data_IF_458681377705
#
_entry.id   IF_458681377705
#
_cell.length_a   1.000
_cell.length_b   1.000
_cell.length_c   1.000
_cell.angle_alpha   90.00
_cell.angle_beta   90.00
_cell.angle_gamma   90.00
#
_symmetry.space_group_name_H-M   'P 1'
#
loop_
_entity.id
_entity.type
_entity.pdbx_description
1 polymer ?
#
# COMPACT_ATOMS: atom_id res chain seq x y z
N UNK A 1 -3.29 16.39 2.91
CA UNK A 1 -3.81 14.84 2.48
C UNK A 1 -3.24 13.70 3.05
N UNK A 2 -4.08 12.78 3.18
CA UNK A 2 -3.75 11.73 3.73
C UNK A 2 -3.71 10.24 2.87
N UNK A 3 -2.07 9.70 2.86
CA UNK A 3 -2.21 8.25 2.06
C UNK A 3 -2.62 7.22 3.12
N UNK A 4 -3.42 6.17 2.74
CA UNK A 4 -4.02 5.55 3.53
C UNK A 4 -4.59 4.48 3.07
N UNK A 5 -3.98 3.14 2.97
CA UNK A 5 -4.69 2.11 2.26
C UNK A 5 -4.31 2.06 0.98
N UNK A 6 -2.99 2.87 0.36
CA UNK A 6 -2.53 2.81 -1.00
C UNK A 6 -3.36 4.34 -1.80
N UNK A 7 -4.07 4.59 -0.49
CA UNK A 7 -5.21 6.11 -1.53
C UNK A 7 -5.07 7.23 -0.79
N UNK A 8 -4.86 8.07 -1.83
CA UNK A 8 -4.36 9.35 -1.37
C UNK A 8 -5.58 9.82 -0.84
N UNK A 9 -5.67 10.62 0.31
CA UNK A 9 -7.37 11.52 0.97
C UNK A 9 -6.91 12.90 0.66
N UNK A 10 -8.39 13.61 0.00
CA UNK A 10 -8.03 14.82 0.75
C UNK A 10 -8.78 14.81 2.62
N UNK A 11 -7.76 15.87 3.18
CA UNK A 11 -8.77 16.01 4.49
C UNK A 11 -9.75 17.21 4.39
N UNK A 12 -10.32 17.55 4.84
CA UNK A 12 -11.27 18.72 5.09
C UNK A 12 -10.95 18.75 6.74
N UNK A 13 -11.02 20.59 6.70
CA UNK A 13 -10.67 20.62 8.57
C UNK A 13 -12.24 21.34 8.93
N UNK A 14 -12.55 20.58 10.23
CA UNK A 14 -13.79 20.24 11.07
C UNK A 14 -13.46 21.37 11.67
N UNK A 15 -12.41 21.61 12.47
CA UNK A 15 -12.53 22.76 13.26
C UNK A 15 -11.00 22.91 14.59
N UNK A 16 -10.98 23.85 15.31
CA UNK A 16 -9.74 23.83 16.11
C UNK A 16 -10.44 23.34 17.43
N UNK A 17 -10.16 22.49 18.39
CA UNK A 17 -10.11 22.03 19.83
C UNK A 17 -9.91 23.12 20.70
N UNK A 18 -9.83 23.34 22.08
CA UNK A 18 -9.33 24.24 22.97
C UNK A 18 -7.80 24.15 23.02
N UNK A 19 -7.43 23.15 22.56
CA UNK A 19 -5.83 23.10 22.91
C UNK A 19 -4.90 23.93 21.53
N UNK A 20 -5.53 24.15 20.60
CA UNK A 20 -5.44 24.71 19.39
C UNK A 20 -4.85 23.61 18.71
N UNK A 21 -5.07 22.25 18.50
CA UNK A 21 -5.12 20.91 17.44
C UNK A 21 -6.23 20.88 16.58
N UNK A 22 -5.96 20.98 14.84
CA UNK A 22 -6.80 21.09 14.26
C UNK A 22 -7.35 19.77 13.79
N UNK A 23 -8.76 19.40 14.03
CA UNK A 23 -9.44 18.18 13.73
C UNK A 23 -9.69 17.92 12.14
N UNK A 24 -9.92 17.14 11.62
CA UNK A 24 -9.89 16.48 10.22
C UNK A 24 -10.82 15.39 10.12
N UNK A 25 -11.54 15.31 9.03
CA UNK A 25 -11.95 14.34 8.28
C UNK A 25 -12.04 13.65 6.40
N UNK A 26 -12.36 12.84 5.93
CA UNK A 26 -12.53 12.56 4.94
C UNK A 26 -13.30 13.01 4.14
N UNK A 27 -13.38 13.78 2.49
CA UNK A 27 -14.65 14.47 2.14
C UNK A 27 -15.63 13.13 1.69
N UNK A 28 -15.50 11.63 2.00
CA UNK A 28 -16.44 11.07 1.70
C UNK A 28 -17.28 10.49 3.01
N UNK A 29 -16.62 10.43 4.37
CA UNK A 29 -17.14 10.11 5.36
C UNK A 29 -17.88 11.38 6.18
N UNK A 30 -19.17 11.12 6.36
CA UNK A 30 -20.00 11.66 7.17
C UNK A 30 -19.19 11.72 8.48
N UNK A 31 -19.28 13.07 9.07
CA UNK A 31 -19.40 13.08 10.79
C UNK A 31 -19.85 11.74 11.48
N UNK A 32 -19.36 11.38 12.02
CA UNK A 32 -19.49 10.22 12.72
C UNK A 32 -18.76 9.08 12.15
N UNK A 33 -18.11 8.57 11.09
CA UNK A 33 -17.74 7.74 10.84
C UNK A 33 -16.15 7.40 11.05
N UNK A 34 -15.57 6.48 11.64
CA UNK A 34 -14.30 5.16 11.32
C UNK A 34 -13.03 6.54 11.69
N UNK A 35 -13.05 7.31 11.48
CA UNK A 35 -11.35 7.57 12.26
C UNK A 35 -11.54 9.27 12.20
N UNK A 36 -10.72 9.57 13.57
CA UNK A 36 -10.64 10.62 14.09
C UNK A 36 -9.26 11.24 13.72
N UNK A 37 -9.32 12.20 12.89
CA UNK A 37 -7.74 12.60 12.66
C UNK A 37 -7.57 13.52 12.87
N UNK A 38 -6.60 14.23 13.85
CA UNK A 38 -5.85 15.42 14.22
C UNK A 38 -4.48 16.24 13.90
N UNK A 39 -4.78 17.32 13.87
CA UNK A 39 -3.30 17.99 13.44
C UNK A 39 -2.53 18.48 14.96
N UNK A 40 -2.01 18.11 15.79
CA UNK A 40 -1.57 18.73 16.90
C UNK A 40 -0.23 19.37 16.79
N UNK A 41 -0.46 20.52 18.01
CA UNK A 41 0.49 21.26 18.03
C UNK A 41 1.76 20.93 19.08
N UNK A 42 2.19 20.47 19.43
CA UNK A 42 3.73 20.05 20.70
C UNK A 42 4.89 20.51 20.49
N UNK A 43 5.29 21.44 21.00
CA UNK A 43 6.79 21.92 21.29
C UNK A 43 7.46 20.72 21.59
N UNK A 44 7.20 19.94 22.50
CA UNK A 44 8.35 18.41 22.28
C UNK A 44 7.88 17.39 21.59
N UNK A 45 7.56 17.90 20.17
CA UNK A 45 7.88 16.87 18.77
C UNK A 45 9.02 17.66 18.07
N UNK A 46 9.21 16.79 17.12
CA UNK A 46 10.65 17.68 16.63
C UNK A 46 10.36 18.71 15.55
N UNK A 47 8.95 18.49 15.09
CA UNK A 47 8.20 19.54 14.34
C UNK A 47 7.62 20.62 14.91
N UNK A 48 7.71 20.67 16.31
CA UNK A 48 6.48 21.49 16.96
C UNK A 48 4.66 20.99 16.58
N UNK A 49 4.89 20.02 15.55
CA UNK A 49 3.40 19.55 15.23
C UNK A 49 3.61 18.05 14.93
N UNK A 50 2.98 17.89 14.92
CA UNK A 50 2.50 15.91 14.44
C UNK A 50 1.00 15.65 14.00
N UNK A 51 1.09 14.23 13.41
CA UNK A 51 -0.52 13.78 13.10
C UNK A 51 -0.90 12.81 13.66
N UNK A 52 -2.06 12.61 14.28
CA UNK A 52 -2.80 11.41 15.24
C UNK A 52 -4.08 10.93 14.48
N UNK A 53 -4.09 9.59 14.37
CA UNK A 53 -5.20 8.82 13.30
C UNK A 53 -5.74 8.27 14.23
N UNK A 54 -7.34 7.83 15.10
CA UNK A 54 -7.24 7.02 16.03
C UNK A 54 -8.71 5.99 15.12
N UNK A 55 -8.33 5.31 14.85
CA UNK A 55 -9.12 4.13 14.25
C UNK A 55 -10.33 3.99 15.24
N UNK A 56 -11.38 3.18 14.43
CA UNK A 56 -12.70 2.56 15.29
C UNK A 56 -12.38 1.76 16.30
N UNK A 57 -11.28 1.12 16.63
CA UNK A 57 -10.88 0.21 17.58
C UNK A 57 -10.10 0.82 18.50
N UNK A 58 -10.20 1.95 18.34
CA UNK A 58 -9.64 3.10 19.27
C UNK A 58 -7.82 2.95 19.71
N UNK A 59 -7.47 2.19 18.26
CA UNK A 59 -5.89 2.42 18.19
C UNK A 59 -5.64 3.79 17.65
N UNK A 60 -4.43 4.38 18.24
CA UNK A 60 -3.84 5.65 17.87
C UNK A 60 -2.29 5.50 16.92
N UNK A 61 -2.49 5.58 15.74
CA UNK A 61 -1.72 6.02 14.85
C UNK A 61 -1.07 7.51 14.89
N UNK A 62 0.42 7.51 15.48
CA UNK A 62 1.23 8.62 15.68
C UNK A 62 1.74 8.44 14.61
N UNK A 63 2.13 10.13 13.84
CA UNK A 63 3.09 10.43 12.72
C UNK A 63 3.57 11.67 12.63
N UNK A 64 4.97 11.58 12.36
CA UNK A 64 5.53 12.56 12.52
C UNK A 64 5.74 13.33 14.00
N UNK A 65 5.91 12.44 15.26
CA UNK A 65 6.27 12.99 16.75
C UNK A 65 7.89 13.45 16.61
N UNK A 66 8.93 12.14 15.88
CA UNK A 66 10.16 11.97 16.28
C UNK A 66 10.87 12.57 15.09
N UNK A 67 12.44 13.01 15.36
CA UNK A 67 12.72 13.70 14.04
C UNK A 67 13.02 13.09 13.03
N UNK A 68 13.26 11.69 12.74
CA UNK A 68 13.04 10.72 11.89
C UNK A 68 12.18 10.49 11.20
N UNK A 69 11.01 10.25 11.78
CA UNK A 69 9.46 10.08 11.39
C UNK A 69 8.99 11.24 10.33
N UNK A 70 9.84 12.49 10.05
CA UNK A 70 9.13 13.59 9.17
C UNK A 70 10.31 13.89 8.51
N UNK A 71 9.84 14.32 7.06
CA UNK A 71 11.06 13.95 6.03
C UNK A 71 10.42 15.61 5.18
N UNK A 72 11.67 15.97 4.97
CA UNK A 72 11.79 17.83 5.66
C UNK A 72 12.36 18.38 4.15
N UNK A 73 11.82 18.96 3.19
CA UNK A 73 12.81 19.76 2.36
C UNK A 73 13.12 20.71 3.15
N UNK A 74 14.30 22.04 3.16
CA UNK A 74 15.22 23.06 3.11
C UNK A 74 14.82 23.67 1.97
N UNK A 75 14.33 24.96 2.48
CA UNK A 75 13.92 26.20 1.89
C UNK A 75 15.11 27.25 1.18
N UNK A 76 15.48 28.10 0.44
CA UNK A 76 16.61 29.18 0.37
C UNK A 76 16.33 29.71 1.25
N UNK A 77 15.82 29.79 2.31
CA UNK A 77 15.69 30.62 3.74
C UNK A 77 16.26 29.83 4.93
N UNK A 78 16.58 28.77 4.71
CA UNK A 78 16.99 27.71 5.52
C UNK A 78 15.95 27.06 6.33
N UNK A 79 14.61 27.74 6.02
CA UNK A 79 13.48 27.08 6.96
C UNK A 79 13.03 25.48 6.23
N UNK A 80 12.92 25.00 7.37
CA UNK A 80 12.74 23.16 6.99
C UNK A 80 11.24 23.10 6.87
N UNK A 81 10.64 22.38 6.17
CA UNK A 81 9.20 22.22 5.87
C UNK A 81 9.26 20.51 5.44
N UNK A 82 8.10 20.39 6.22
CA UNK A 82 7.73 18.76 6.65
C UNK A 82 6.87 18.22 5.20
N UNK A 83 7.49 17.60 4.13
CA UNK A 83 6.53 17.37 3.04
C UNK A 83 6.19 15.64 3.32
N UNK A 84 6.30 14.80 4.60
CA UNK A 84 6.15 13.82 4.68
C UNK A 84 5.80 13.53 5.92
N UNK A 85 5.21 13.22 6.70
CA UNK A 85 4.71 12.53 8.48
C UNK A 85 4.82 11.04 7.90
N UNK A 86 5.72 10.16 8.73
CA UNK A 86 5.62 8.78 8.75
C UNK A 86 5.17 8.48 9.96
N UNK A 87 4.69 6.98 10.03
CA UNK A 87 4.10 6.65 10.99
C UNK A 87 5.64 5.97 12.59
N UNK A 88 5.15 7.06 13.81
CA UNK A 88 6.46 6.89 14.30
C UNK A 88 5.85 5.88 15.85
N UNK A 89 4.54 5.78 16.07
CA UNK A 89 3.94 5.03 17.47
C UNK A 89 2.99 4.67 17.08
N UNK A 90 2.26 3.16 17.16
CA UNK A 90 0.82 2.62 17.02
C UNK A 90 0.93 2.72 18.51
N UNK A 91 -0.16 2.57 19.39
CA UNK A 91 -0.49 2.43 20.79
C UNK A 91 -2.32 2.16 20.43
N UNK A 92 -2.73 1.25 21.68
CA UNK A 92 -4.24 0.27 21.84
C UNK A 92 -4.26 1.06 22.71
N UNK A 93 -6.21 0.69 23.46
CA UNK A 93 -6.83 1.21 24.47
C UNK A 93 -6.21 0.87 25.50
N UNK A 94 -5.15 -0.30 26.35
CA UNK A 94 -4.43 -0.97 26.87
C UNK A 94 -2.87 0.09 26.75
N UNK A 95 -2.53 0.76 26.49
CA UNK A 95 -1.24 1.38 26.06
C UNK A 95 -0.15 0.75 25.92
N UNK A 96 -0.61 -0.58 25.06
CA UNK A 96 0.47 -1.62 24.27
C UNK A 96 0.58 -1.01 23.10
N UNK A 97 1.89 -0.40 22.98
CA UNK A 97 2.57 0.22 21.96
C UNK A 97 3.95 -0.14 21.00
N UNK A 98 4.10 -0.04 19.87
CA UNK A 98 4.82 -0.21 18.81
C UNK A 98 5.33 1.16 18.03
N UNK A 99 6.89 1.03 18.68
CA UNK A 99 7.16 2.18 17.84
C UNK A 99 8.11 1.84 16.72
N UNK A 100 8.22 3.32 15.36
CA UNK A 100 8.81 2.66 14.21
C UNK A 100 10.14 3.80 13.75
N UNK A 101 11.10 3.50 13.33
CA UNK A 101 12.25 4.33 13.22
C UNK A 101 12.68 3.91 12.13
N UNK A 102 13.33 5.58 11.37
CA UNK A 102 14.14 5.55 10.38
C UNK A 102 15.23 6.46 10.00
N UNK A 103 16.07 5.96 8.67
CA UNK A 103 16.84 6.65 8.32
C UNK A 103 16.74 7.66 7.28
N UNK A 104 16.64 8.61 7.39
CA UNK A 104 16.69 10.24 6.25
C UNK A 104 17.51 9.45 5.25
N UNK A 105 17.10 9.86 4.01
CA UNK A 105 17.61 9.84 2.59
C UNK A 105 18.12 11.28 2.25
N UNK A 106 18.95 11.76 2.42
CA UNK A 106 19.29 12.84 1.64
C UNK A 106 19.74 13.54 0.37
N UNK A 107 18.99 13.96 -0.26
CA UNK A 107 19.21 14.54 -1.38
C UNK A 107 19.71 16.11 -1.67
N UNK A 108 20.14 16.12 -3.27
CA UNK A 108 20.53 17.63 -3.28
C UNK A 108 20.05 17.92 -4.43
N UNK A 109 18.91 18.97 -4.65
CA UNK A 109 18.49 19.83 -5.65
C UNK A 109 18.63 21.36 -5.52
N UNK A 110 18.95 21.75 -7.16
CA UNK A 110 19.95 22.76 -7.37
C UNK A 110 21.31 23.21 -5.84
N UNK A 111 21.65 22.58 -5.40
CA UNK A 111 22.38 23.25 -4.65
C UNK A 111 22.18 23.17 -2.68
N UNK A 112 20.42 22.89 -3.07
CA UNK A 112 19.97 22.52 -1.89
C UNK A 112 19.52 21.15 -1.29
N UNK A 113 20.11 20.72 0.43
CA UNK A 113 19.85 20.09 0.67
C UNK A 113 18.57 19.44 1.04
N UNK A 114 18.06 18.48 0.72
CA UNK A 114 16.27 17.67 1.51
C UNK A 114 16.56 16.26 1.91
N UNK A 115 15.86 15.99 2.88
CA UNK A 115 15.34 15.06 2.94
C UNK A 115 14.38 14.19 1.34
N UNK A 116 14.87 13.54 0.75
CA UNK A 116 14.26 12.98 -0.22
C UNK A 116 13.43 11.92 0.01
N UNK A 117 13.29 10.96 0.90
CA UNK A 117 13.14 9.79 1.76
C UNK A 117 13.88 9.85 2.83
N UNK A 118 13.66 8.47 3.30
CA UNK A 118 14.07 7.48 4.26
C UNK A 118 13.57 6.09 3.93
N UNK A 119 14.27 5.61 5.13
CA UNK A 119 14.25 3.88 5.23
C UNK A 119 13.81 3.75 6.49
N UNK A 120 13.03 2.54 6.66
CA UNK A 120 12.63 1.79 7.97
C UNK A 120 13.76 1.09 8.63
N UNK A 121 14.11 1.68 9.60
CA UNK A 121 15.06 0.84 10.03
C UNK A 121 14.96 -0.21 11.18
N UNK A 122 13.62 0.12 12.24
CA UNK A 122 13.56 -0.03 13.19
C UNK A 122 12.06 -0.40 13.25
N UNK A 123 11.53 -1.74 13.97
CA UNK A 123 10.36 -1.51 14.18
C UNK A 123 10.47 -2.11 15.47
N UNK A 124 10.08 -1.54 17.15
CA UNK A 124 10.48 -2.02 17.97
C UNK A 124 8.55 -2.41 18.65
N UNK A 125 8.40 -3.38 19.10
CA UNK A 125 6.74 -4.08 19.81
C UNK A 125 7.01 -4.25 20.68
N UNK A 126 5.37 -4.52 21.86
CA UNK A 126 5.51 -5.09 22.82
C UNK A 126 5.95 -4.47 24.16
N UNK A 127 6.17 -3.21 23.60
CA UNK A 127 5.83 -1.94 25.13
C UNK A 127 4.54 -1.53 25.78
N UNK A 128 4.54 -1.21 26.96
CA UNK A 128 3.52 -0.53 27.75
C UNK A 128 3.85 0.92 27.94
N UNK A 129 2.80 1.67 27.94
CA UNK A 129 3.24 2.86 28.48
C UNK A 129 2.93 2.92 29.96
N UNK A 130 1.31 2.15 30.21
CA UNK A 130 1.29 2.48 31.44
C UNK A 130 1.96 1.86 32.81
N UNK A 131 2.55 0.60 32.26
CA UNK A 131 3.41 0.14 32.86
C UNK A 131 5.09 0.36 32.92
N UNK A 132 5.25 1.32 32.13
CA UNK A 132 6.32 2.00 31.76
C UNK A 132 7.49 1.33 31.46
N UNK A 133 6.99 0.01 30.65
CA UNK A 133 7.32 -1.30 29.87
C UNK A 133 8.54 -0.77 28.70
N UNK A 134 9.50 -0.44 28.31
CA UNK A 134 10.17 -0.42 26.89
C UNK A 134 9.79 -1.52 26.31
N UNK A 135 9.53 -1.36 24.70
CA UNK A 135 9.51 -2.75 23.69
C UNK A 135 10.92 -3.80 24.11
N UNK A 136 10.36 -4.62 24.01
CA UNK A 136 11.72 -6.15 24.15
C UNK A 136 11.68 -6.78 22.89
N UNK A 137 11.08 -6.73 22.10
CA UNK A 137 10.91 -7.44 20.42
C UNK A 137 11.31 -6.54 19.52
N UNK A 138 11.79 -6.48 18.38
CA UNK A 138 12.26 -6.11 17.57
C UNK A 138 12.61 -6.46 15.99
N UNK A 139 11.98 -5.51 15.43
CA UNK A 139 12.78 -6.20 13.71
C UNK A 139 13.65 -4.82 13.14
N UNK A 140 15.11 -5.13 12.89
CA UNK A 140 15.81 -4.64 12.24
C UNK A 140 15.75 -4.64 10.91
N UNK A 141 15.88 -3.58 10.05
CA UNK A 141 15.83 -3.31 8.59
C UNK A 141 17.84 -3.00 8.15
N UNK A 142 18.67 -4.12 7.81
CA UNK A 142 19.37 -4.02 6.52
C UNK A 142 19.42 -3.74 5.42
N UNK A 143 19.60 -2.44 4.79
CA UNK A 143 20.23 -1.84 3.87
C UNK A 143 21.47 -2.57 3.08
N UNK A 144 21.14 -2.43 1.74
CA UNK A 144 22.22 -2.89 0.45
C UNK A 144 22.03 -1.10 -0.20
N UNK A 145 23.09 -0.69 -0.63
CA UNK A 145 23.19 0.28 -2.10
C UNK A 145 22.37 -0.43 -3.49
N UNK A 146 21.89 0.06 -4.36
CA UNK A 146 22.02 -0.33 -5.47
C UNK A 146 22.57 0.36 -6.53
N UNK A 147 23.31 -0.83 -7.44
CA UNK A 147 24.17 -0.15 -8.20
C UNK A 147 23.83 0.98 -9.24
N UNK A 148 22.88 1.00 -9.16
CA UNK A 148 22.05 1.87 -10.70
C UNK A 148 22.16 3.23 -10.04
N UNK A 149 23.26 3.84 -10.36
CA UNK A 149 23.32 5.54 -10.11
C UNK A 149 23.41 6.15 -11.15
N UNK A 150 21.72 5.76 -12.09
CA UNK A 150 21.35 6.75 -12.92
C UNK A 150 21.02 7.71 -12.77
N UNK A 151 21.56 8.94 -13.48
CA UNK A 151 21.44 10.17 -12.79
C UNK A 151 19.54 10.45 -12.88
N UNK A 152 19.53 10.47 -11.52
CA UNK A 152 17.89 10.82 -11.52
C UNK A 152 17.85 12.79 -11.28
N UNK A 153 16.87 12.63 -12.50
CA UNK A 153 16.65 14.27 -12.68
C UNK A 153 15.47 14.27 -11.30
N UNK A 154 16.03 14.79 -9.95
CA UNK A 154 15.29 15.01 -9.22
C UNK A 154 14.13 16.02 -9.26
N UNK A 155 14.03 16.87 -10.18
CA UNK A 155 12.68 17.70 -10.71
C UNK A 155 11.79 16.49 -11.40
N UNK A 156 11.72 15.66 -12.10
CA UNK A 156 10.97 14.90 -12.40
C UNK A 156 10.88 13.30 -12.02
N UNK A 157 12.01 12.92 -10.91
CA UNK A 157 12.25 11.55 -10.57
C UNK A 157 12.50 11.36 -8.94
N UNK A 158 11.34 12.31 -8.09
CA UNK A 158 11.68 12.95 -7.07
C UNK A 158 11.81 11.49 -6.17
N UNK A 159 11.35 10.30 -6.19
CA UNK A 159 11.66 9.56 -5.10
C UNK A 159 11.94 8.21 -5.45
N UNK A 160 13.68 7.94 -6.05
CA UNK A 160 13.72 6.72 -6.16
C UNK A 160 14.93 6.64 -4.86
N UNK A 161 14.43 5.47 -4.17
CA UNK A 161 15.46 5.18 -2.94
C UNK A 161 16.86 4.59 -3.60
N UNK A 162 17.78 5.00 -3.40
CA UNK A 162 18.79 4.31 -3.43
C UNK A 162 19.66 2.84 -2.58
N UNK A 163 18.95 2.45 -2.17
CA UNK A 163 19.03 1.19 -1.37
C UNK A 163 17.72 0.39 -1.37
N UNK A 164 17.93 -0.78 -1.50
CA UNK A 164 16.72 -2.26 -1.46
C UNK A 164 17.36 -2.85 -0.12
N UNK A 165 16.36 -3.49 0.84
CA UNK A 165 16.20 -4.41 2.20
C UNK A 165 17.59 -5.57 1.95
N UNK A 166 18.67 -5.65 2.56
CA UNK A 166 19.59 -6.42 2.61
C UNK A 166 18.90 -8.19 2.97
N UNK A 167 19.09 -7.49 4.41
CA UNK A 167 18.04 -8.63 5.48
C UNK A 167 17.21 -8.27 6.50
N UNK A 168 16.65 -8.56 7.39
CA UNK A 168 15.65 -8.50 8.28
C UNK A 168 15.98 -9.17 9.22
N UNK A 169 16.26 -8.43 10.69
CA UNK A 169 16.77 -9.53 11.52
C UNK A 169 15.27 -9.34 12.78
N UNK A 170 15.09 -10.50 13.24
CA UNK A 170 13.88 -10.17 14.19
C UNK A 170 14.32 -10.60 15.47
N UNK A 171 13.95 -10.33 16.53
CA UNK A 171 14.87 -10.26 18.12
C UNK A 171 13.49 -10.45 19.05
N UNK A 172 13.77 -10.98 19.78
CA UNK A 172 13.04 -10.76 21.50
C UNK A 172 13.78 -10.51 22.19
N UNK A 173 13.21 -11.31 23.50
CA UNK A 173 14.03 -10.23 24.28
C UNK A 173 15.22 -11.12 24.67
N UNK A 174 16.38 -9.98 24.07
CA UNK A 174 17.93 -10.57 23.95
C UNK A 174 17.91 -11.49 23.48
N UNK A 175 17.11 -12.08 22.64
CA UNK A 175 17.63 -13.34 21.63
C UNK A 175 17.25 -13.25 20.26
N UNK A 176 18.16 -13.66 19.38
CA UNK A 176 17.51 -13.61 17.39
C UNK A 176 16.61 -14.77 17.77
N UNK A 177 15.46 -14.56 16.70
CA UNK A 177 14.83 -15.31 16.62
C UNK A 177 14.41 -15.54 15.10
N UNK A 178 14.22 -14.91 13.88
CA UNK A 178 14.76 -15.16 12.72
C UNK A 178 15.27 -14.32 11.90
N UNK A 179 16.04 -14.47 10.70
CA UNK A 179 16.50 -13.77 10.04
C UNK A 179 15.67 -13.95 8.61
N UNK A 180 15.75 -13.13 7.35
CA UNK A 180 14.80 -12.59 6.56
C UNK A 180 16.23 -12.15 5.45
N UNK A 181 16.79 -12.94 4.67
CA UNK A 181 17.66 -12.19 3.34
C UNK A 181 17.21 -12.42 2.50
N UNK A 182 17.05 -11.05 1.48
CA UNK A 182 16.56 -10.93 0.27
C UNK A 182 17.38 -10.78 -0.68
N UNK A 183 17.06 -11.50 -1.58
CA UNK A 183 18.06 -11.76 -2.95
C UNK A 183 17.32 -10.86 -4.23
N UNK A 184 18.64 -9.94 -4.82
CA UNK A 184 18.39 -9.14 -5.94
C UNK A 184 18.97 -9.86 -7.10
N UNK A 185 18.35 -9.61 -8.53
CA UNK A 185 19.06 -9.68 -9.53
C UNK A 185 18.78 -8.12 -10.12
N UNK A 186 19.99 -7.83 -11.47
CA UNK A 186 19.91 -6.93 -12.10
C UNK A 186 19.36 -7.51 -13.79
N UNK A 187 18.72 -6.80 -14.31
CA UNK A 187 17.83 -7.57 -15.21
C UNK A 187 17.81 -6.29 -16.50
N UNK A 188 18.01 -6.10 -17.90
CA UNK A 188 18.01 -5.28 -18.12
C UNK A 188 16.53 -4.84 -18.94
N UNK A 189 16.28 -3.62 -19.34
CA UNK A 189 14.68 -3.23 -19.71
C UNK A 189 15.11 -2.00 -20.52
N UNK A 190 15.19 -2.26 -22.08
CA UNK A 190 15.70 -1.16 -22.87
C UNK A 190 16.87 -0.81 -22.41
N UNK A 191 16.65 0.50 -22.24
CA UNK A 191 18.33 1.44 -21.99
C UNK A 191 18.08 1.33 -20.31
N UNK A 192 17.45 0.77 -19.51
CA UNK A 192 17.68 0.93 -18.21
C UNK A 192 17.75 -0.24 -17.25
N UNK A 193 18.60 -0.60 -16.62
CA UNK A 193 18.84 -1.73 -15.59
C UNK A 193 16.93 -1.85 -14.24
N UNK A 194 16.34 -2.85 -14.25
CA UNK A 194 15.46 -3.29 -13.36
C UNK A 194 16.43 -3.79 -12.02
N UNK A 195 16.22 -4.10 -10.85
CA UNK A 195 16.64 -4.76 -9.95
C UNK A 195 15.08 -5.57 -9.39
N UNK A 196 15.43 -6.72 -9.37
CA UNK A 196 14.31 -7.72 -9.14
C UNK A 196 14.86 -8.33 -8.49
N UNK A 197 13.67 -8.34 -7.04
CA UNK A 197 13.75 -9.44 -6.26
C UNK A 197 13.94 -11.18 -6.25
N UNK A 198 14.83 -11.43 -6.66
CA UNK A 198 15.00 -12.91 -6.86
C UNK A 198 14.58 -13.73 -6.48
N UNK A 199 14.38 -13.52 -5.10
CA UNK A 199 13.63 -14.62 -3.49
C UNK A 199 14.17 -14.00 -2.44
N UNK A 200 13.68 -14.67 -1.35
CA UNK A 200 13.91 -14.45 -0.13
C UNK A 200 14.22 -15.65 0.87
N UNK A 201 15.47 -15.85 1.91
CA UNK A 201 15.69 -17.00 2.35
C UNK A 201 15.45 -16.96 4.14
N UNK A 202 14.42 -17.34 4.69
CA UNK A 202 14.30 -17.29 6.08
C UNK A 202 15.53 -18.26 6.37
N UNK A 203 15.94 -17.67 7.48
CA UNK A 203 16.82 -18.52 8.81
C UNK A 203 16.42 -18.48 10.11
N UNK A 204 16.67 -19.85 11.21
CA UNK A 204 16.12 -20.07 12.31
C UNK A 204 17.33 -18.95 12.73
N UNK A 205 17.37 -19.15 14.21
CA UNK A 205 18.21 -18.48 15.36
C UNK A 205 19.87 -19.00 15.04
N UNK A 206 20.41 -19.98 14.71
CA UNK A 206 21.69 -20.06 13.90
C UNK A 206 21.80 -19.55 12.88
N UNK A 207 21.19 -18.33 11.96
CA UNK A 207 21.46 -17.46 11.25
C UNK A 207 22.02 -18.06 9.86
N UNK A 208 21.96 -19.26 9.66
CA UNK A 208 23.17 -20.16 8.81
C UNK A 208 22.34 -21.53 8.10
N UNK A 209 21.35 -21.87 8.31
CA UNK A 209 20.71 -23.23 8.08
C UNK A 209 19.33 -22.45 7.72
N UNK A 210 18.99 -22.66 6.35
CA UNK A 210 17.84 -22.18 5.95
C UNK A 210 16.63 -23.21 5.93
N UNK A 211 15.81 -21.85 7.15
CA UNK A 211 14.20 -22.79 7.55
C UNK A 211 13.45 -23.06 6.03
N UNK A 212 13.72 -21.68 5.34
CA UNK A 212 12.36 -21.88 4.53
C UNK A 212 12.96 -20.81 3.21
N UNK A 213 13.11 -20.95 1.59
CA UNK A 213 13.70 -20.30 0.69
C UNK A 213 12.19 -20.05 -0.52
N UNK A 214 12.28 -19.29 -0.85
CA UNK A 214 11.30 -18.66 -1.71
C UNK A 214 11.87 -17.89 -2.93
N UNK A 215 12.30 -18.94 -3.86
CA UNK A 215 12.76 -18.19 -5.19
C UNK A 215 11.23 -17.59 -6.30
N UNK A 216 11.72 -16.43 -6.98
CA UNK A 216 11.06 -15.58 -7.69
C UNK A 216 11.64 -15.68 -8.88
N UNK A 217 10.37 -15.91 -9.88
CA UNK A 217 10.81 -15.48 -11.24
C UNK A 217 10.18 -14.77 -12.16
N UNK A 218 10.68 -14.19 -13.08
CA UNK A 218 10.10 -12.98 -13.64
C UNK A 218 9.93 -13.05 -15.05
N UNK A 219 9.07 -13.16 -15.82
CA UNK A 219 9.02 -12.85 -17.19
C UNK A 219 9.41 -11.52 -18.03
N UNK A 220 10.19 -11.44 -19.19
CA UNK A 220 11.14 -10.67 -19.50
C UNK A 220 9.98 -9.65 -20.31
N UNK A 221 10.00 -8.50 -20.45
CA UNK A 221 9.55 -6.83 -20.73
C UNK A 221 9.45 -7.35 -22.55
N UNK A 222 8.31 -7.49 -22.62
CA UNK A 222 8.20 -7.84 -24.51
C UNK A 222 8.35 -6.71 -25.65
N UNK A 223 8.15 -5.16 -24.81
CA UNK A 223 8.74 -4.22 -25.49
C UNK A 223 9.68 -3.44 -24.62
N UNK A 224 10.56 -2.64 -24.96
CA UNK A 224 11.21 -2.14 -24.01
C UNK A 224 10.47 -1.09 -22.94
N UNK A 225 10.91 -1.13 -21.64
CA UNK A 225 10.56 -0.43 -20.43
C UNK A 225 8.89 -0.46 -20.51
N UNK A 226 8.49 -2.05 -20.40
CA UNK A 226 6.99 -2.72 -20.22
C UNK A 226 7.48 -2.94 -18.97
N UNK A 227 8.58 -3.61 -18.53
CA UNK A 227 9.07 -3.62 -16.72
C UNK A 227 8.65 -5.31 -16.91
N UNK A 228 9.57 -6.08 -15.94
CA UNK A 228 9.39 -7.46 -15.74
C UNK A 228 8.18 -7.67 -15.06
N UNK A 229 7.27 -8.82 -15.21
CA UNK A 229 6.03 -9.29 -14.35
C UNK A 229 6.40 -10.41 -14.12
N UNK A 230 6.20 -10.84 -12.54
CA UNK A 230 6.23 -11.90 -11.81
C UNK A 230 5.34 -13.28 -12.54
N UNK A 231 6.60 -14.04 -13.05
CA UNK A 231 6.33 -15.42 -13.29
C UNK A 231 5.96 -16.53 -12.98
N UNK A 232 6.50 -16.83 -11.51
CA UNK A 232 6.46 -17.76 -10.63
C UNK A 232 7.08 -17.68 -9.41
N UNK A 233 6.21 -18.41 -8.38
CA UNK A 233 7.17 -18.37 -6.64
C UNK A 233 7.32 -20.01 -6.87
N UNK A 234 8.21 -20.29 -6.49
CA UNK A 234 8.92 -21.56 -5.63
C UNK A 234 9.22 -21.49 -4.56
N UNK A 235 8.74 -22.31 -3.37
CA UNK A 235 9.02 -22.30 -2.05
C UNK A 235 9.58 -23.91 -1.66
N UNK A 236 10.66 -23.93 -1.40
CA UNK A 236 11.86 -24.93 -0.86
C UNK A 236 11.81 -26.26 -2.16
N UNK A 237 11.67 -25.65 -3.30
CA UNK A 237 12.19 -26.02 -4.73
C UNK A 237 11.08 -26.73 -5.01
N UNK A 238 9.76 -26.42 -4.33
CA UNK A 238 8.56 -26.89 -4.84
C UNK A 238 7.36 -25.42 -5.39
N UNK A 239 7.37 -26.28 -6.74
CA UNK A 239 6.21 -24.45 -7.13
C UNK A 239 5.02 -24.34 -6.35
N UNK A 240 4.98 -22.94 -6.31
CA UNK A 240 3.58 -22.41 -5.34
C UNK A 240 2.44 -21.95 -5.96
N UNK A 241 3.37 -21.06 -7.31
CA UNK A 241 2.33 -20.15 -8.01
C UNK A 241 2.91 -20.13 -9.45
N UNK A 242 2.26 -19.66 -10.54
CA UNK A 242 2.46 -19.21 -12.01
C UNK A 242 1.64 -18.96 -12.37
N UNK A 243 2.15 -17.63 -12.39
CA UNK A 243 1.20 -16.52 -13.43
C UNK A 243 1.70 -16.56 -14.97
N UNK A 244 0.32 -16.44 -15.64
CA UNK A 244 0.17 -15.83 -17.43
C UNK A 244 -0.24 -14.62 -16.97
N UNK A 245 0.31 -14.07 -18.17
CA UNK A 245 -0.21 -12.52 -18.62
C UNK A 245 -0.94 -12.93 -19.97
N UNK A 246 -2.00 -11.76 -20.35
CA UNK A 246 -2.23 -11.23 -21.93
C UNK A 246 -2.31 -9.88 -21.78
N UNK A 247 -1.96 -9.08 -23.04
CA UNK A 247 -2.05 -8.02 -23.37
C UNK A 247 -3.39 -7.46 -23.17
N UNK A 248 -3.28 -6.02 -22.94
CA UNK A 248 -4.75 -5.18 -23.11
C UNK A 248 -4.21 -3.54 -23.53
N UNK A 249 -4.76 -3.35 -24.58
CA UNK A 249 -4.83 -1.85 -25.14
C UNK A 249 -5.43 -0.75 -23.54
N UNK A 250 -5.10 0.20 -23.70
CA UNK A 250 -5.57 1.56 -22.72
C UNK A 250 -4.95 2.87 -23.04
N UNK A 251 -5.68 3.55 -23.87
CA UNK A 251 -5.48 4.27 -24.21
C UNK A 251 -4.27 4.93 -25.07
N UNK A 252 -4.12 3.14 -26.11
CA UNK A 252 -3.40 3.48 -27.40
C UNK A 252 -2.02 2.63 -26.85
N UNK A 253 -1.92 3.16 -25.61
CA UNK A 253 -0.58 1.90 -24.73
C UNK A 253 -1.23 0.65 -24.51
N UNK A 254 0.15 -0.27 -24.64
CA UNK A 254 -0.14 -2.02 -24.36
C UNK A 254 0.22 -1.89 -22.90
N UNK A 255 -0.86 -2.71 -22.53
CA UNK A 255 -0.38 -3.12 -20.89
C UNK A 255 -1.03 -4.48 -20.70
N UNK A 256 0.11 -5.22 -19.27
CA UNK A 256 -0.22 -6.74 -19.51
C UNK A 256 -1.37 -6.48 -17.91
N UNK A 257 -2.30 -7.88 -17.78
CA UNK A 257 -2.60 -8.21 -16.64
C UNK A 257 -2.54 -9.71 -16.62
N UNK A 258 -3.06 -10.39 -15.29
CA UNK A 258 -2.85 -11.41 -15.21
C UNK A 258 -4.06 -12.16 -15.58
N UNK A 259 -4.03 -13.10 -16.92
CA UNK A 259 -5.19 -14.17 -17.18
C UNK A 259 -5.18 -15.41 -16.64
N UNK A 260 -4.36 -15.84 -15.80
CA UNK A 260 -4.04 -17.11 -15.07
C UNK A 260 -3.39 -16.79 -14.09
N UNK A 261 -3.97 -17.73 -13.00
CA UNK A 261 -2.95 -18.14 -11.47
C UNK A 261 -2.97 -19.50 -11.78
N UNK A 262 -2.17 -20.00 -11.72
CA UNK A 262 -1.86 -21.82 -11.43
C UNK A 262 -0.85 -21.43 -9.93
N UNK A 263 -2.08 -22.32 -9.17
CA UNK A 263 -1.65 -23.31 -7.25
C UNK A 263 -1.18 -24.53 -7.75
N UNK A 264 -0.20 -25.15 -7.58
CA UNK A 264 0.25 -26.39 -6.79
C UNK A 264 -0.26 -27.04 -5.67
N UNK A 265 -1.32 -27.68 -5.76
CA UNK A 265 -1.96 -28.25 -4.27
C UNK A 265 -0.57 -28.88 -4.05
N UNK A 266 -0.30 -29.33 -2.60
CA UNK A 266 0.95 -30.17 -2.09
C UNK A 266 1.12 -30.88 -2.59
N UNK A 267 1.38 -32.04 -1.55
CA UNK A 267 2.16 -33.18 -2.33
C UNK A 267 0.74 -34.49 -2.97
N UNK A 268 0.00 -33.89 -3.18
CA UNK A 268 -0.91 -34.79 -3.99
C UNK A 268 -1.08 -34.48 -6.15
N UNK A 269 -0.08 -33.67 -6.05
CA UNK A 269 -0.34 -32.91 -7.70
C UNK A 269 -1.10 -32.66 -8.14
N UNK A 270 -2.39 -32.03 -7.39
CA UNK A 270 -3.60 -31.87 -8.42
C UNK A 270 -2.97 -30.25 -8.74
N UNK A 271 -3.71 -29.70 -9.37
CA UNK A 271 -3.34 -28.00 -9.42
C UNK A 271 -4.34 -27.47 -10.15
N UNK A 272 -4.63 -26.61 -8.87
CA UNK A 272 -5.64 -25.25 -9.33
C UNK A 272 -5.49 -24.27 -9.85
N UNK A 273 -6.33 -24.14 -11.52
CA UNK A 273 -6.25 -22.79 -12.41
C UNK A 273 -7.31 -22.08 -11.88
N UNK A 274 -6.61 -20.40 -11.94
CA UNK A 274 -7.84 -19.59 -11.36
C UNK A 274 -7.51 -18.92 -12.57
N UNK A 275 -8.89 -18.20 -13.36
CA UNK A 275 -8.56 -17.85 -14.57
C UNK A 275 -9.17 -16.13 -14.27
N UNK A 276 -8.25 -15.21 -14.40
CA UNK A 276 -9.31 -13.93 -13.92
C UNK A 276 -10.30 -13.47 -15.10
N UNK A 277 -11.34 -12.73 -14.61
CA UNK A 277 -11.74 -12.17 -15.38
C UNK A 277 -11.77 -10.61 -15.12
N UNK A 278 -11.59 -10.21 -15.96
CA UNK A 278 -12.07 -8.23 -15.51
C UNK A 278 -13.57 -7.74 -16.28
N UNK A 279 -14.14 -7.40 -15.96
CA UNK A 279 -15.42 -6.78 -16.20
C UNK A 279 -15.23 -5.46 -17.64
N UNK A 280 -16.42 -5.09 -18.48
CA UNK A 280 -16.13 -4.25 -18.56
C UNK A 280 -16.31 -2.88 -18.62
N UNK A 281 -16.28 -1.55 -18.71
CA UNK A 281 -14.82 -1.34 -19.83
C UNK A 281 -14.40 -0.22 -18.73
N UNK A 282 -13.19 -0.63 -18.84
CA UNK A 282 -12.08 1.02 -18.86
C UNK A 282 -12.54 1.55 -19.86
N UNK A 283 -13.27 2.34 -20.00
CA UNK A 283 -14.19 2.75 -21.50
C UNK A 283 -15.90 3.21 -20.88
N UNK A 284 -16.31 2.92 -19.80
CA UNK A 284 -17.60 3.03 -19.59
C UNK A 284 -17.40 4.57 -18.13
N UNK A 285 -18.24 5.72 -18.94
CA UNK A 285 -18.45 6.44 -17.95
C UNK A 285 -18.94 6.32 -16.69
N UNK A 286 -19.88 5.05 -16.68
CA UNK A 286 -20.87 4.86 -15.93
C UNK A 286 -19.64 3.95 -14.77
N UNK A 287 -18.52 3.73 -14.40
CA UNK A 287 -17.61 3.80 -13.52
C UNK A 287 -17.44 2.29 -12.95
N UNK A 288 -18.17 1.00 -12.76
CA UNK A 288 -18.47 0.26 -12.57
C UNK A 288 -16.86 -0.78 -13.00
N UNK A 289 -15.60 -1.02 -11.89
CA UNK A 289 -14.75 -2.19 -12.43
C UNK A 289 -15.41 -3.58 -11.81
N UNK A 290 -15.73 -4.53 -12.14
CA UNK A 290 -16.00 -6.11 -12.11
C UNK A 290 -14.59 -6.39 -11.78
N UNK A 291 -14.62 -7.75 -11.08
CA UNK A 291 -13.66 -8.50 -11.35
C UNK A 291 -14.19 -9.97 -10.58
N UNK A 292 -14.04 -11.41 -11.55
CA UNK A 292 -14.42 -12.00 -10.97
C UNK A 292 -13.55 -13.35 -11.28
N UNK A 293 -13.31 -14.63 -10.56
CA UNK A 293 -12.84 -15.55 -10.72
C UNK A 293 -13.13 -16.56 -10.79
N UNK A 294 -12.88 -17.29 -11.95
CA UNK A 294 -13.12 -19.02 -12.30
C UNK A 294 -12.27 -19.70 -11.90
N UNK A 295 -12.40 -20.69 -10.64
CA UNK A 295 -11.83 -21.51 -10.36
C UNK A 295 -11.93 -22.81 -10.91
N UNK A 296 -11.34 -23.56 -11.71
CA UNK A 296 -11.05 -25.03 -11.83
C UNK A 296 -10.20 -25.91 -11.80
N UNK A 297 -10.34 -26.92 -11.19
CA UNK A 297 -9.86 -27.98 -10.30
C UNK A 297 -8.94 -28.83 -11.39
N UNK A 298 -8.03 -28.79 -11.96
CA UNK A 298 -7.28 -30.21 -12.76
C UNK A 298 -6.77 -31.00 -11.27
N UNK A 299 -7.66 -31.93 -11.44
CA UNK A 299 -7.03 -33.32 -10.60
C UNK A 299 -6.32 -34.33 -12.13
N UNK A 300 -4.80 -34.54 -11.86
CA UNK A 300 -4.52 -35.77 -12.65
C UNK A 300 -5.15 -36.69 -12.65
N UNK A 301 -5.62 -37.08 -14.29
CA UNK A 301 -6.23 -38.66 -14.42
C UNK A 301 -5.53 -39.88 -13.45
N UNK A 302 -6.32 -39.81 -12.31
CA UNK A 302 -5.77 -41.39 -11.90
C UNK A 302 -5.16 -42.40 -12.60
N UNK A 303 -4.26 -43.29 -12.71
CA UNK A 303 -3.87 -44.26 -13.55
C UNK A 303 -5.06 -45.23 -14.02
N UNK A 304 -5.87 -45.27 -13.15
CA UNK A 304 -7.41 -46.20 -13.98
C UNK A 304 -8.32 -45.82 -14.87
N UNK A 305 -8.26 -44.48 -15.31
CA UNK A 305 -8.96 -43.94 -16.21
C UNK A 305 -10.49 -42.91 -15.94
N UNK A 306 -10.39 -41.90 -16.98
CA UNK A 306 -11.67 -40.82 -16.82
C UNK A 306 -10.87 -39.97 -15.97
N UNK A 307 -10.04 -38.70 -16.32
CA UNK A 307 -10.23 -37.24 -15.37
C UNK A 307 -11.40 -36.70 -15.59
N UNK A 308 -12.45 -36.64 -14.89
CA UNK A 308 -13.49 -35.96 -14.67
C UNK A 308 -13.08 -34.35 -14.37
N UNK A 309 -12.65 -33.30 -15.18
CA UNK A 309 -12.66 -32.14 -14.29
C UNK A 309 -14.21 -31.62 -14.27
N UNK A 310 -14.23 -30.94 -12.96
CA UNK A 310 -15.63 -31.01 -12.13
C UNK A 310 -14.83 -29.45 -12.34
N UNK A 311 -16.01 -29.03 -13.07
CA UNK A 311 -15.70 -27.59 -13.07
C UNK A 311 -16.71 -26.92 -11.98
N UNK A 312 -15.82 -26.71 -10.98
CA UNK A 312 -16.93 -26.43 -9.74
C UNK A 312 -17.02 -24.37 -9.66
N UNK A 313 -18.47 -24.12 -10.36
CA UNK A 313 -18.24 -22.95 -10.29
C UNK A 313 -18.12 -22.20 -8.55
N UNK A 314 -17.56 -21.59 -8.21
CA UNK A 314 -17.91 -20.81 -6.83
C UNK A 314 -18.84 -20.23 -7.23
N UNK A 315 -19.94 -20.19 -6.00
CA UNK A 315 -20.90 -19.15 -6.30
C UNK A 315 -20.45 -17.61 -6.36
N UNK A 316 -20.58 -17.09 -7.11
CA UNK A 316 -19.61 -15.76 -7.90
C UNK A 316 -20.65 -15.01 -6.29
N UNK A 317 -19.64 -14.40 -5.19
CA UNK A 317 -19.63 -13.38 -4.59
C UNK A 317 -19.83 -12.32 -5.19
N UNK A 318 -20.64 -11.47 -6.03
CA UNK A 318 -21.02 -10.59 -6.45
C UNK A 318 -20.87 -9.72 -5.15
N UNK A 319 -20.00 -8.83 -5.09
CA UNK A 319 -19.49 -7.49 -3.88
C UNK A 319 -19.99 -6.59 -4.64
N UNK A 320 -21.60 -6.37 -5.34
CA UNK A 320 -22.01 -5.17 -5.67
C UNK A 320 -21.77 -4.04 -5.07
N UNK A 321 -20.94 -3.21 -5.38
CA UNK A 321 -20.86 -2.15 -4.96
C UNK A 321 -21.88 -1.18 -5.73
N UNK A 322 -23.09 -0.58 -5.37
CA UNK A 322 -23.84 -0.37 -5.62
C UNK A 322 -24.36 1.57 -5.26
N UNK A 323 -23.59 1.92 -5.87
CA UNK A 323 -23.58 3.34 -5.60
C UNK A 323 -25.16 3.88 -6.11
N UNK A 324 -25.92 4.30 -4.36
CA UNK A 324 -27.06 4.60 -4.63
C UNK A 324 -27.44 5.57 -5.24
N UNK A 325 -26.85 6.59 -5.89
CA UNK A 325 -27.23 7.66 -6.13
C UNK A 325 -27.23 8.17 -7.58
N UNK A 326 -26.73 7.55 -8.72
CA UNK A 326 -26.76 8.08 -9.75
C UNK A 326 -25.78 8.81 -10.58
N UNK A 327 -25.30 9.36 -10.01
CA UNK A 327 -25.13 11.01 -9.79
C UNK A 327 -23.54 10.91 -11.01
N UNK A 328 -23.79 11.98 -12.15
CA UNK A 328 -22.61 11.35 -13.26
C UNK A 328 -22.12 12.74 -12.85
N UNK A 329 -20.40 12.19 -12.65
CA UNK A 329 -18.62 12.95 -12.25
C UNK A 329 -18.74 13.70 -13.83
N UNK A 330 -18.25 15.18 -13.97
CA UNK A 330 -17.67 15.68 -14.92
C UNK A 330 -15.99 15.76 -14.39
N UNK A 331 -15.21 14.36 -15.16
CA UNK A 331 -13.39 14.82 -15.22
C UNK A 331 -12.68 15.31 -15.60
N UNK A 332 -12.10 16.30 -15.40
CA UNK A 332 -11.24 17.35 -15.90
C UNK A 332 -9.96 16.43 -16.39
N UNK A 333 -9.54 16.41 -17.27
CA UNK A 333 -7.77 16.07 -17.86
C UNK A 333 -6.92 16.52 -17.67
N UNK A 334 -5.44 16.55 -17.58
CA UNK A 334 -4.66 17.18 -17.25
C UNK A 334 -3.76 18.08 -17.80
N UNK A 335 -4.07 17.87 -19.27
CA UNK A 335 -3.16 18.49 -20.27
C UNK A 335 -3.09 19.84 -20.56
N UNK A 336 -3.99 20.27 -19.66
CA UNK A 336 -4.60 21.75 -19.54
C UNK A 336 -3.31 23.14 -19.46
N UNK A 337 -2.65 24.10 -19.70
CA UNK A 337 -1.58 24.71 -19.21
C UNK A 337 -1.59 25.10 -17.88
N UNK A 338 -0.63 25.15 -17.53
CA UNK A 338 -0.66 25.97 -15.93
C UNK A 338 -0.44 24.33 -14.99
N UNK A 339 -0.61 23.12 -14.98
CA UNK A 339 -0.43 22.43 -14.38
C UNK A 339 0.56 20.87 -14.69
N UNK A 340 1.53 21.67 -14.83
CA UNK A 340 2.91 20.21 -15.74
C UNK A 340 3.91 20.13 -14.22
N UNK A 341 3.96 19.01 -14.01
CA UNK A 341 4.58 18.92 -13.05
C UNK A 341 4.41 18.45 -11.24
N UNK A 342 2.93 18.33 -11.11
CA UNK A 342 2.49 17.68 -10.00
C UNK A 342 2.11 16.51 -9.98
N UNK A 343 1.54 15.76 -8.93
CA UNK A 343 1.51 14.12 -8.44
C UNK A 343 -0.21 13.90 -9.21
N UNK A 344 -0.68 13.22 -9.41
CA UNK A 344 -1.89 12.37 -10.39
C UNK A 344 -2.61 13.06 -9.43
N UNK A 345 -4.11 13.74 -9.93
CA UNK A 345 -5.06 14.13 -8.83
C UNK A 345 -6.48 14.59 -9.51
N UNK A 346 -7.09 13.20 -9.56
CA UNK A 346 -9.21 13.68 -10.12
C UNK A 346 -9.56 14.35 -9.03
N UNK A 347 -9.98 15.48 -9.18
CA UNK A 347 -10.71 16.41 -7.80
C UNK A 347 -12.13 15.76 -8.88
N UNK A 348 -12.88 15.14 -8.14
CA UNK A 348 -14.12 14.99 -7.80
C UNK A 348 -14.84 16.37 -7.48
N UNK A 349 -15.83 17.70 -8.12
CA UNK A 349 -16.40 18.12 -7.63
C UNK A 349 -17.88 17.59 -7.75
N UNK A 350 -18.35 17.23 -5.95
CA UNK A 350 -19.83 17.36 -6.63
C UNK A 350 -20.70 18.78 -6.45
N UNK A 351 -21.54 18.50 -7.66
CA UNK A 351 -22.48 19.60 -8.15
C UNK A 351 -23.07 20.61 -6.46
N UNK A 352 -22.54 21.74 -6.41
CA UNK A 352 -22.71 22.36 -5.37
C UNK A 352 -24.46 22.18 -5.09
N UNK A 353 -25.26 21.56 -4.00
CA UNK A 353 -26.69 21.44 -3.99
C UNK A 353 -27.12 22.78 -3.48
N UNK A 354 -28.51 23.55 -4.57
CA UNK A 354 -28.85 24.51 -3.98
C UNK A 354 -29.54 24.55 -2.69
N UNK A 355 -29.84 25.47 -2.47
CA UNK A 355 -29.89 25.30 -0.35
C UNK A 355 -31.46 24.91 -0.01
N UNK A 356 -31.54 23.96 0.24
CA UNK A 356 -32.71 23.40 1.13
C UNK A 356 -33.12 23.67 2.46
N UNK A 357 -33.29 25.06 2.63
CA UNK A 357 -34.39 25.31 3.41
C UNK A 357 -35.57 24.28 4.00
N UNK A 358 -35.57 23.78 4.62
CA UNK A 358 -36.84 22.80 5.21
C UNK A 358 -36.10 21.29 6.30
N UNK A 359 -36.74 21.78 7.55
CA UNK A 359 -36.90 21.07 8.80
C UNK A 359 -37.64 19.76 8.46
N UNK A 360 -37.63 18.91 8.70
CA UNK A 360 -38.74 17.78 9.05
C UNK A 360 -39.61 17.86 10.27
N UNK A 361 -40.46 18.23 10.15
CA UNK A 361 -41.57 18.05 11.59
C UNK A 361 -41.64 16.73 12.25
N UNK A 362 -41.51 16.20 13.26
CA UNK A 362 -41.22 14.34 13.23
C UNK A 362 -43.21 14.52 13.23
N UNK A 363 -43.55 13.26 12.88
CA UNK A 363 -44.56 12.30 13.25
C UNK A 363 -44.71 11.28 12.80
N UNK A 364 -44.68 10.08 13.60
CA UNK A 364 -45.76 9.45 14.37
C UNK A 364 -46.10 8.65 14.07
N UNK A 365 -45.79 7.75 13.57
CA UNK A 365 -46.72 6.09 13.14
C UNK A 365 -45.65 4.81 12.04
N UNK A 366 -45.78 3.96 13.15
CA UNK A 366 -45.12 2.34 12.73
C UNK A 366 -45.90 2.03 11.22
N UNK A 367 -45.11 1.27 10.44
CA UNK A 367 -45.28 -0.29 10.78
C UNK A 367 -44.57 -1.09 9.60
N UNK A 368 -43.96 -2.06 9.72
CA UNK A 368 -44.45 -3.53 8.73
C UNK A 368 -43.34 -3.77 7.13
N UNK A 369 -41.97 -4.19 7.50
CA UNK A 369 -42.09 -5.09 6.11
C UNK A 369 -43.16 -5.60 5.61
N UNK A 370 -43.10 -5.92 4.59
CA UNK A 370 -43.69 -6.93 3.26
C UNK A 370 -42.70 -6.75 2.32
N UNK A 371 -42.47 -8.05 1.80
CA UNK A 371 -41.39 -8.27 0.48
C UNK A 371 -42.18 -8.19 -0.98
N UNK A 372 -41.99 -7.62 -1.97
CA UNK A 372 -41.73 -8.55 -3.45
C UNK A 372 -40.95 -8.01 -4.14
#
# INVERSE_FOLDING_TARGET
MLLWDGTLWPLVLAGTTPAGDEEYYREREWAGQDLRIRHKHDPASASGTYWEVTDTQQRTWRLGYTADSVWRYVAPSQSRHPWRWNLDRVEDIHTNYQTWHYTPEMGDWNGQSFERGGYLEEIAWNGNERLNQAPDHHVYVTLTDRRNDLPTDPATQRFFLRHAIQHLDVEGPGQPLWRYTFHYDEQPDGGTTRLLLRGLTQYGTDTTTPLNEVALTYQPPLQAGDGYRLGSIVRNGAPQLTYAYEPFTFHGTTLYRIATIRQASGSGGAEAVYTVRYGQPFGDPAGQTFWGFDRRILQDATPSGTASAAVVHPASTLVQADDPDGASHECRYRTEDGFEGLAYKCICRAPTAIPRNRRPVLAGGGWRCSRS
#
